data_IF_590804492521
#
_entry.id   IF_590804492521
#
_cell.length_a   1.000
_cell.length_b   1.000
_cell.length_c   1.000
_cell.angle_alpha   90.00
_cell.angle_beta   90.00
_cell.angle_gamma   90.00
#
_symmetry.space_group_name_H-M   'P 1'
#
loop_
_entity.id
_entity.type
_entity.pdbx_description
1 polymer ?
#
# COMPACT_ATOMS: atom_id res chain seq x y z
N UNK A 1 -14.43 3.34 0.87
CA UNK A 1 -15.59 3.28 0.06
C UNK A 1 -15.69 4.76 0.43
N UNK A 2 -15.50 5.27 -0.41
CA UNK A 2 -15.95 6.73 -1.36
C UNK A 2 -17.37 7.06 -0.69
N UNK A 3 -18.74 6.20 -0.21
CA UNK A 3 -20.03 6.61 0.19
C UNK A 3 -19.81 6.33 1.88
N UNK A 4 -18.85 5.74 2.22
CA UNK A 4 -18.93 6.06 3.81
C UNK A 4 -18.40 6.79 4.41
N UNK A 5 -18.25 6.47 6.08
CA UNK A 5 -17.80 7.65 6.55
C UNK A 5 -16.21 8.04 6.60
N UNK A 6 -15.71 8.94 6.38
CA UNK A 6 -14.48 9.36 5.85
C UNK A 6 -13.33 8.50 6.77
N UNK A 7 -13.80 8.74 8.29
CA UNK A 7 -12.71 8.14 9.19
C UNK A 7 -13.11 6.66 8.95
N UNK A 8 -13.53 6.00 7.83
CA UNK A 8 -13.15 4.64 8.52
C UNK A 8 -12.03 3.80 8.15
N UNK A 9 -11.44 3.90 8.68
CA UNK A 9 -9.87 3.10 8.33
C UNK A 9 -9.93 1.79 7.81
N UNK A 10 -8.31 1.40 6.92
CA UNK A 10 -8.33 0.53 5.97
C UNK A 10 -6.95 -0.03 6.11
N UNK A 11 -6.32 -1.12 5.61
CA UNK A 11 -5.01 -1.99 6.08
C UNK A 11 -4.05 -0.61 5.94
N UNK A 12 -3.64 0.52 5.19
CA UNK A 12 -3.25 1.21 5.26
C UNK A 12 -3.35 2.70 6.03
N UNK A 13 -4.23 2.58 6.47
CA UNK A 13 -4.72 3.72 7.49
C UNK A 13 -4.77 3.57 9.23
N UNK A 14 -4.55 2.68 9.61
CA UNK A 14 -4.47 2.09 10.92
C UNK A 14 -5.63 1.18 11.35
N UNK A 15 -6.10 0.35 10.39
CA UNK A 15 -7.41 -0.51 10.96
C UNK A 15 -7.15 -1.32 11.98
N UNK A 16 -5.83 -2.04 11.94
CA UNK A 16 -5.43 -3.33 12.71
C UNK A 16 -4.86 -2.65 14.25
N UNK A 17 -3.91 -1.78 14.38
CA UNK A 17 -3.86 -1.36 15.65
C UNK A 17 -3.36 -0.06 15.60
N UNK A 18 -4.05 0.55 15.55
CA UNK A 18 -3.64 2.46 15.44
C UNK A 18 -4.89 3.10 15.13
N UNK A 19 -5.99 2.78 16.25
CA UNK A 19 -7.13 3.33 16.06
C UNK A 19 -7.53 4.32 15.99
N UNK A 20 -8.35 5.46 14.81
CA UNK A 20 -8.39 6.85 14.92
C UNK A 20 -9.87 7.49 16.19
N UNK A 21 -10.12 6.66 16.61
CA UNK A 21 -11.32 6.84 18.02
C UNK A 21 -12.70 7.07 17.29
N UNK A 22 -12.90 6.80 15.77
CA UNK A 22 -14.06 6.58 15.18
C UNK A 22 -14.62 5.02 15.37
N UNK A 23 -15.87 5.26 16.28
CA UNK A 23 -16.50 3.62 16.08
C UNK A 23 -16.71 3.15 15.17
N UNK A 24 -17.41 3.54 13.98
CA UNK A 24 -17.46 3.22 13.00
C UNK A 24 -16.44 2.06 12.05
N UNK A 25 -15.20 2.70 12.24
CA UNK A 25 -13.80 1.90 12.01
C UNK A 25 -13.67 0.50 11.98
N UNK A 26 -14.41 -0.26 12.81
CA UNK A 26 -14.13 -1.56 13.03
C UNK A 26 -12.31 -2.05 13.22
N UNK A 27 -11.74 -1.03 13.54
CA UNK A 27 -10.73 -1.23 14.31
C UNK A 27 -10.65 -1.97 15.53
N UNK A 28 -9.26 -3.10 15.41
CA UNK A 28 -9.66 -4.24 16.15
C UNK A 28 -10.43 -5.38 15.54
N UNK A 29 -11.03 -5.21 14.77
CA UNK A 29 -12.37 -6.02 14.56
C UNK A 29 -11.63 -7.03 13.42
N UNK A 30 -11.04 -8.49 13.90
CA UNK A 30 -9.98 -8.97 13.15
C UNK A 30 -11.06 -9.20 11.74
N UNK A 31 -12.49 -9.54 11.71
CA UNK A 31 -12.71 -10.34 10.16
C UNK A 31 -12.99 -8.72 9.61
N UNK A 32 -12.89 -7.89 9.48
CA UNK A 32 -12.82 -6.91 8.61
C UNK A 32 -10.99 -6.15 8.50
N UNK A 33 -9.93 -6.35 9.32
CA UNK A 33 -8.76 -6.77 9.13
C UNK A 33 -8.92 -7.74 7.97
N UNK A 34 -8.87 -9.10 8.16
CA UNK A 34 -8.47 -9.96 7.54
C UNK A 34 -9.48 -10.29 6.10
N UNK A 35 -10.85 -9.67 6.23
CA UNK A 35 -10.99 -9.33 5.03
C UNK A 35 -10.28 -8.48 3.90
N UNK A 36 -10.10 -7.02 4.86
CA UNK A 36 -9.47 -5.86 3.91
C UNK A 36 -7.69 -6.69 3.22
N UNK A 37 -7.52 -7.72 3.85
CA UNK A 37 -6.32 -7.91 3.62
C UNK A 37 -6.67 -9.30 2.28
N UNK A 38 -7.38 -10.27 2.40
CA UNK A 38 -7.63 -10.88 1.53
C UNK A 38 -8.38 -10.25 0.14
N UNK A 39 -8.59 -9.12 0.19
CA UNK A 39 -9.00 -8.14 -1.18
C UNK A 39 -8.10 -7.73 -2.08
N UNK A 40 -7.28 -7.08 -0.69
CA UNK A 40 -5.88 -6.63 -1.37
C UNK A 40 -4.97 -8.07 -1.87
N UNK A 41 -4.54 -9.20 -1.57
CA UNK A 41 -4.29 -9.96 -2.13
C UNK A 41 -4.66 -10.15 -3.42
N UNK A 42 -6.03 -10.10 -3.42
CA UNK A 42 -6.50 -11.29 -4.79
C UNK A 42 -6.32 -9.92 -5.44
N UNK A 43 -6.08 -8.43 -5.21
CA UNK A 43 -5.61 -7.45 -6.01
C UNK A 43 -4.54 -6.98 -6.30
N UNK A 44 -3.75 -8.06 -5.39
CA UNK A 44 -2.17 -7.91 -5.62
C UNK A 44 -1.71 -9.35 -6.81
N UNK A 45 -2.53 -9.70 -6.78
CA UNK A 45 -2.14 -11.30 -7.88
C UNK A 45 -3.50 -11.13 -9.45
N UNK A 46 -3.24 -9.60 -9.36
CA UNK A 46 -3.89 -8.90 -10.78
C UNK A 46 -5.60 -9.33 -11.00
N UNK A 47 -6.09 -9.50 -9.74
CA UNK A 47 -7.75 -9.40 -9.41
C UNK A 47 -8.15 -10.57 -10.30
N UNK A 48 -7.84 -11.82 -10.47
CA UNK A 48 -7.99 -12.94 -11.20
C UNK A 48 -9.27 -13.73 -10.47
N UNK A 49 -10.43 -13.94 -10.75
CA UNK A 49 -11.26 -14.99 -10.58
C UNK A 49 -10.40 -16.11 -9.81
N UNK A 50 -10.03 -16.87 -10.59
CA UNK A 50 -9.73 -18.13 -10.16
C UNK A 50 -8.08 -18.43 -9.58
N UNK A 51 -7.72 -17.08 -9.01
CA UNK A 51 -6.69 -16.89 -8.23
C UNK A 51 -6.81 -17.72 -7.06
N UNK A 52 -6.39 -18.62 -6.32
CA UNK A 52 -6.70 -19.58 -4.92
C UNK A 52 -5.21 -19.10 -4.06
N UNK A 53 -5.36 -19.25 -3.08
CA UNK A 53 -4.48 -18.87 -2.34
C UNK A 53 -5.17 -19.18 -0.45
N UNK A 54 -4.27 -18.78 0.55
CA UNK A 54 -5.08 -19.02 2.06
C UNK A 54 -5.27 -17.83 2.14
N UNK A 55 -6.26 -17.67 2.66
CA UNK A 55 -6.53 -16.82 3.43
C UNK A 55 -6.38 -16.09 4.52
N UNK A 56 -6.25 -14.79 5.19
CA UNK A 56 -6.00 -14.14 6.53
C UNK A 56 -6.31 -15.14 7.98
N UNK A 57 -8.01 -15.47 7.81
CA UNK A 57 -7.83 -16.59 8.38
C UNK A 57 -7.61 -18.08 8.35
N UNK A 58 -6.73 -18.57 7.80
CA UNK A 58 -5.83 -19.87 7.35
C UNK A 58 -6.87 -20.55 6.53
N UNK A 59 -8.30 -20.13 6.21
CA UNK A 59 -9.11 -20.85 5.70
C UNK A 59 -8.57 -20.66 4.27
N UNK A 60 -9.08 -21.90 3.15
CA UNK A 60 -8.37 -21.80 1.47
C UNK A 60 -9.62 -20.48 1.02
N UNK A 61 -8.69 -19.62 0.01
CA UNK A 61 -9.84 -18.42 -0.79
C UNK A 61 -9.43 -18.81 -2.15
N UNK A 62 -10.32 -17.79 -2.70
CA UNK A 62 -10.10 -17.62 -4.32
C UNK A 62 -10.14 -16.07 -4.32
N UNK A 63 -9.87 -15.66 -5.48
CA UNK A 63 -9.97 -14.15 -6.23
C UNK A 63 -11.76 -13.78 -6.38
N UNK A 64 -12.24 -15.06 -7.16
CA UNK A 64 -13.90 -15.33 -7.21
C UNK A 64 -14.75 -14.95 -5.60
N UNK A 65 -14.18 -15.72 -4.30
CA UNK A 65 -14.93 -15.29 -3.17
C UNK A 65 -15.32 -13.97 -2.94
N UNK A 66 -16.57 -13.72 -2.84
CA UNK A 66 -17.66 -12.66 -2.75
C UNK A 66 -16.93 -11.56 -3.86
N UNK A 67 -17.04 -12.12 -4.94
CA UNK A 67 -17.08 -10.85 -6.23
C UNK A 67 -15.95 -10.06 -6.46
N UNK A 68 -14.64 -10.44 -5.27
CA UNK A 68 -13.56 -9.34 -5.33
C UNK A 68 -12.62 -9.57 -7.17
N UNK A 69 -12.21 -10.84 -7.10
CA UNK A 69 -11.35 -11.07 -8.41
C UNK A 69 -12.46 -11.31 -9.69
N UNK A 70 -12.43 -10.48 -10.33
CA UNK A 70 -13.24 -10.68 -11.56
C UNK A 70 -12.57 -10.94 -13.30
N UNK A 71 -11.15 -10.76 -13.22
CA UNK A 71 -10.79 -10.99 -14.64
C UNK A 71 -9.95 -12.08 -14.74
N UNK A 72 -9.73 -12.55 -15.99
CA UNK A 72 -9.46 -13.45 -16.37
C UNK A 72 -7.93 -13.47 -16.69
N UNK A 73 -7.07 -11.99 -17.03
CA UNK A 73 -6.08 -11.43 -17.06
C UNK A 73 -5.92 -10.65 -16.66
N UNK A 74 -4.23 -10.52 -16.22
CA UNK A 74 -3.82 -8.52 -15.37
C UNK A 74 -4.12 -7.68 -16.10
N UNK A 75 -3.98 -7.87 -17.53
CA UNK A 75 -3.88 -6.54 -18.31
C UNK A 75 -5.46 -6.28 -18.17
N UNK A 76 -6.91 -6.92 -17.64
CA UNK A 76 -7.66 -6.41 -17.41
C UNK A 76 -7.94 -5.26 -16.08
N UNK A 77 -6.78 -5.40 -15.62
CA UNK A 77 -7.10 -4.91 -14.26
C UNK A 77 -6.48 -3.18 -13.86
N UNK A 78 -7.18 -2.41 -13.63
CA UNK A 78 -6.14 -1.33 -12.75
C UNK A 78 -6.38 -0.90 -11.57
N UNK A 79 -5.77 -1.47 -10.69
CA UNK A 79 -4.82 -1.19 -9.46
C UNK A 79 -5.05 0.14 -9.37
N UNK A 80 -5.58 0.90 -8.67
CA UNK A 80 -5.83 2.19 -7.88
C UNK A 80 -5.88 2.66 -6.61
N UNK A 81 -5.44 3.50 -5.59
CA UNK A 81 -5.69 3.98 -4.07
C UNK A 81 -6.49 5.33 -4.22
N UNK A 82 -6.47 6.20 -5.37
CA UNK A 82 -6.74 7.19 -5.68
C UNK A 82 -6.82 7.74 -7.25
N UNK A 83 -7.82 8.60 -7.19
CA UNK A 83 -7.78 9.34 -8.83
C UNK A 83 -8.41 10.68 -8.77
N UNK A 84 -8.93 11.14 -10.06
CA UNK A 84 -9.15 12.67 -9.78
C UNK A 84 -10.71 12.54 -9.20
N UNK A 85 -11.63 11.87 -9.22
CA UNK A 85 -13.06 11.70 -8.26
C UNK A 85 -12.68 11.33 -6.90
N UNK A 86 -13.11 12.07 -6.28
CA UNK A 86 -13.03 11.84 -4.48
C UNK A 86 -11.88 12.38 -3.92
N UNK A 87 -11.81 12.05 -2.59
CA UNK A 87 -10.61 12.77 -2.21
C UNK A 87 -9.67 11.90 -2.83
N UNK A 88 -8.37 12.94 -2.65
CA UNK A 88 -6.69 12.57 -2.91
C UNK A 88 -6.49 11.51 -1.47
N UNK A 89 -5.43 10.85 -1.92
CA UNK A 89 -4.98 9.89 -0.76
C UNK A 89 -4.19 10.45 0.72
N UNK A 90 -3.87 11.33 0.17
CA UNK A 90 -3.42 12.30 1.44
C UNK A 90 -4.72 12.73 2.42
N UNK A 91 -5.64 13.75 1.36
CA UNK A 91 -7.13 13.90 2.67
C UNK A 91 -7.54 12.71 3.22
N UNK A 92 -7.76 11.28 2.43
CA UNK A 92 -8.09 10.34 3.10
C UNK A 92 -7.11 10.09 4.59
N UNK A 93 -5.78 9.99 4.39
CA UNK A 93 -5.08 9.83 5.73
C UNK A 93 -5.97 11.04 6.73
N UNK A 94 -5.88 12.51 6.26
CA UNK A 94 -6.30 13.26 7.14
C UNK A 94 -7.39 13.03 7.81
N UNK A 95 -8.28 12.68 7.42
CA UNK A 95 -9.64 12.19 7.93
C UNK A 95 -9.66 10.80 8.51
N UNK A 96 -8.53 9.29 8.17
CA UNK A 96 -8.44 8.29 8.69
C UNK A 96 -7.77 7.61 10.02
N UNK A 97 -6.29 9.00 9.65
CA UNK A 97 -5.47 8.38 10.55
C UNK A 97 -5.63 8.84 12.04
N UNK A 98 -5.45 8.33 13.25
CA UNK A 98 -5.16 8.57 14.40
C UNK A 98 -4.99 10.26 14.23
N UNK A 99 -5.50 10.68 15.70
CA UNK A 99 -5.33 12.44 15.79
C UNK A 99 -3.94 12.76 15.91
N UNK A 100 -3.05 11.77 17.26
CA UNK A 100 -1.43 11.95 17.99
C UNK A 100 -0.79 11.75 16.55
N UNK A 101 -1.41 10.38 15.45
CA UNK A 101 0.29 10.50 14.35
C UNK A 101 0.95 11.04 13.96
N UNK A 102 2.53 11.13 14.35
CA UNK A 102 3.31 12.15 13.53
C UNK A 102 3.15 11.76 12.14
N UNK A 103 3.27 13.35 11.51
CA UNK A 103 3.62 13.32 10.34
C UNK A 103 4.43 12.44 9.29
N UNK A 104 5.43 12.17 9.65
CA UNK A 104 6.92 10.86 9.23
C UNK A 104 5.71 9.20 9.10
N UNK A 105 5.19 9.48 10.31
CA UNK A 105 4.23 8.19 10.20
C UNK A 105 2.77 8.04 8.85
N UNK A 106 2.41 9.45 8.74
CA UNK A 106 1.35 9.89 7.74
C UNK A 106 1.77 9.62 6.64
N UNK A 107 3.41 10.16 6.41
CA UNK A 107 3.72 10.04 5.15
C UNK A 107 4.14 8.28 4.64
N UNK A 108 4.44 7.68 6.09
CA UNK A 108 4.28 6.38 5.57
C UNK A 108 3.18 5.33 5.03
N UNK A 109 2.25 5.65 5.78
CA UNK A 109 0.73 5.30 5.02
C UNK A 109 0.65 6.06 3.80
N UNK A 110 0.84 6.82 3.44
CA UNK A 110 0.82 6.98 1.86
C UNK A 110 1.84 6.52 0.91
N UNK A 111 2.61 5.99 1.68
CA UNK A 111 4.00 5.27 1.17
C UNK A 111 3.49 3.64 0.54
N UNK A 112 3.02 3.28 1.85
CA UNK A 112 2.67 1.89 2.19
C UNK A 112 1.59 1.83 0.94
N UNK A 113 0.27 2.70 0.03
CA UNK A 113 -0.54 2.64 -0.51
C UNK A 113 0.63 2.58 -2.04
N UNK A 114 1.23 3.14 -2.21
CA UNK A 114 2.00 3.52 -3.61
C UNK A 114 2.90 2.45 -3.61
N UNK A 115 3.32 1.44 -2.16
CA UNK A 115 4.06 0.65 -2.41
C UNK A 115 2.55 -1.06 -3.20
N UNK A 116 1.91 -0.73 -2.66
CA UNK A 116 0.54 -1.29 -3.09
C UNK A 116 0.14 -1.93 -4.22
N UNK A 117 -0.20 -0.73 -4.63
CA UNK A 117 -0.21 -0.39 -6.02
C UNK A 117 0.79 -0.92 -7.01
N UNK A 118 1.83 -0.40 -6.68
CA UNK A 118 2.99 -0.39 -7.78
C UNK A 118 3.64 -1.61 -7.36
N UNK A 119 3.94 -2.34 -6.48
CA UNK A 119 4.56 -3.85 -6.32
C UNK A 119 3.33 -5.18 -7.20
N UNK A 120 2.15 -4.71 -7.20
CA UNK A 120 0.87 -5.46 -7.03
C UNK A 120 1.10 -6.30 -9.24
N UNK A 121 0.65 -7.20 -9.25
CA UNK A 121 0.04 -7.38 -10.68
C UNK A 121 -0.83 -6.77 -11.04
N UNK A 122 -0.51 -6.73 -12.42
CA UNK A 122 -2.06 -6.15 -13.93
C UNK A 122 -1.03 -4.51 -13.47
N UNK A 123 -1.93 -2.97 -14.23
CA UNK A 123 -1.79 -2.30 -14.21
C UNK A 123 -1.63 -1.50 -13.40
N UNK A 124 -0.61 -0.86 -12.52
CA UNK A 124 -1.06 0.32 -11.44
C UNK A 124 -1.09 1.69 -11.81
N UNK A 125 -2.14 2.48 -11.27
CA UNK A 125 -3.13 3.73 -11.32
C UNK A 125 -1.97 4.46 -10.79
N UNK A 126 -1.57 5.66 -10.43
CA UNK A 126 -1.31 6.34 -9.56
C UNK A 126 -2.02 8.00 -9.81
N UNK A 127 -3.03 8.56 -8.97
CA UNK A 127 -3.05 10.07 -9.66
C UNK A 127 -1.99 11.01 -9.48
N UNK A 128 -2.32 12.11 -10.23
CA UNK A 128 -1.37 13.10 -10.18
C UNK A 128 -0.89 13.48 -8.92
N UNK A 129 0.25 13.80 -8.40
CA UNK A 129 0.26 14.36 -6.86
C UNK A 129 0.33 13.09 -6.05
N UNK A 130 0.06 12.16 -5.99
CA UNK A 130 -0.18 11.05 -5.14
C UNK A 130 1.48 10.64 -4.18
N UNK A 131 2.75 11.18 -5.28
CA UNK A 131 3.72 11.32 -5.05
C UNK A 131 4.22 12.48 -4.24
N UNK A 132 3.33 13.19 -4.29
CA UNK A 132 3.43 14.95 -3.63
C UNK A 132 2.69 15.12 -2.47
N UNK A 133 2.22 13.96 -1.40
CA UNK A 133 1.13 13.86 -1.01
C UNK A 133 -0.13 14.76 -0.77
N UNK A 134 -0.38 15.31 -2.49
CA UNK A 134 -1.27 15.99 -2.60
C UNK A 134 -2.55 16.19 -1.92
N UNK A 135 -3.29 17.33 -1.73
CA UNK A 135 -4.05 17.55 -1.15
C UNK A 135 -5.27 18.40 -1.64
N UNK A 136 -6.59 18.17 -2.41
CA UNK A 136 -7.31 19.25 -2.66
C UNK A 136 -7.92 20.06 -1.28
N UNK A 137 -7.85 20.20 -0.60
CA UNK A 137 -8.25 20.61 0.86
C UNK A 137 -9.18 20.11 1.09
N UNK A 138 -9.61 18.77 1.19
CA UNK A 138 -10.29 17.52 1.60
C UNK A 138 -11.91 17.89 0.61
N UNK A 139 -11.73 18.73 -0.85
CA UNK A 139 -12.89 18.02 -1.38
C UNK A 139 -12.91 17.07 -2.24
N UNK A 140 -13.88 16.39 -2.09
CA UNK A 140 -14.59 14.94 -2.95
C UNK A 140 -14.39 15.05 -4.24
N UNK A 141 -14.99 16.13 -4.79
CA UNK A 141 -14.91 16.09 -6.43
C UNK A 141 -15.10 18.09 -6.85
N UNK A 142 -13.60 17.99 -6.71
CA UNK A 142 -13.12 18.99 -7.90
C UNK A 142 -13.28 19.59 -8.97
N UNK A 143 -14.11 18.22 -9.53
CA UNK A 143 -14.46 19.09 -11.03
C UNK A 143 -14.27 20.60 -11.96
N UNK A 144 -15.28 21.08 -10.68
CA UNK A 144 -15.69 22.50 -10.99
C UNK A 144 -14.33 23.80 -9.97
N UNK A 145 -13.62 23.35 -9.39
CA UNK A 145 -13.19 23.96 -7.76
C UNK A 145 -12.15 24.66 -8.22
N UNK A 146 -11.58 25.26 -9.53
CA UNK A 146 -10.62 25.70 -10.28
C UNK A 146 -9.40 25.29 -9.80
N UNK A 147 -8.51 26.41 -10.25
CA UNK A 147 -7.07 25.94 -10.11
C UNK A 147 -6.94 25.87 -8.26
N UNK A 148 -7.06 26.43 -7.62
CA UNK A 148 -7.04 26.78 -6.12
C UNK A 148 -7.07 25.70 -5.44
N UNK A 149 -8.26 25.14 -5.78
CA UNK A 149 -8.33 23.45 -4.57
C UNK A 149 -7.85 22.34 -5.49
N UNK A 150 -7.49 22.31 -7.01
CA UNK A 150 -6.80 21.35 -8.07
C UNK A 150 -4.78 21.54 -7.94
N UNK A 151 -4.69 22.81 -7.05
CA UNK A 151 -2.81 23.27 -7.70
C UNK A 151 -1.70 21.86 -7.59
N UNK A 152 -1.25 21.71 -8.12
CA UNK A 152 -0.15 20.86 -8.05
C UNK A 152 0.95 21.68 -7.79
N UNK A 153 1.47 21.71 -6.93
CA UNK A 153 3.29 22.24 -6.94
C UNK A 153 4.82 21.69 -6.81
N UNK A 154 4.70 21.67 -8.16
CA UNK A 154 6.32 21.20 -8.03
C UNK A 154 7.44 22.12 -7.47
N UNK A 155 7.06 22.53 -7.03
CA UNK A 155 7.95 23.42 -6.50
C UNK A 155 8.32 22.48 -4.95
N UNK A 156 7.57 21.51 -4.24
CA UNK A 156 7.67 20.94 -3.18
C UNK A 156 7.66 21.32 -1.76
N UNK A 157 7.23 23.07 -2.42
CA UNK A 157 6.99 23.75 -0.99
C UNK A 157 6.22 23.46 -0.10
N UNK A 158 4.87 22.85 -0.81
CA UNK A 158 3.06 22.72 -0.67
C UNK A 158 2.52 21.43 -1.14
N UNK A 159 1.79 21.16 -0.55
CA UNK A 159 0.90 19.58 -0.52
C UNK A 159 -0.78 20.62 -0.86
N UNK A 160 -0.94 21.79 -0.78
CA UNK A 160 -1.98 22.56 -0.62
C UNK A 160 -3.35 21.65 0.04
N UNK A 161 -2.70 21.79 1.29
CA UNK A 161 -4.07 20.80 2.68
C UNK A 161 -4.30 22.22 3.29
N UNK A 162 -5.54 22.33 3.86
CA UNK A 162 -6.23 23.34 4.29
C UNK A 162 -5.71 24.86 3.43
N UNK A 163 -5.98 25.00 2.64
CA UNK A 163 -6.05 26.14 1.66
C UNK A 163 -7.41 27.01 1.54
N UNK A 164 -8.80 26.18 2.71
CA UNK A 164 -10.03 26.63 2.61
C UNK A 164 -10.81 25.77 2.27
N UNK A 165 -12.26 26.08 3.24
CA UNK A 165 -12.78 25.06 2.79
C UNK A 165 -13.52 24.58 1.55
N UNK A 166 -13.47 23.42 1.34
CA UNK A 166 -14.34 22.99 0.09
C UNK A 166 -15.29 23.18 -0.25
N UNK A 167 -16.27 23.24 -1.86
CA UNK A 167 -16.78 23.86 -2.41
C UNK A 167 -18.24 22.99 -1.95
N UNK A 168 -19.47 23.94 -1.62
CA UNK A 168 -20.44 23.60 -0.38
C UNK A 168 -21.16 22.86 -1.22
N UNK A 169 -21.49 22.75 -2.40
CA UNK A 169 -22.28 21.72 -3.01
C UNK A 169 -21.85 20.27 -2.83
N UNK A 170 -21.05 19.50 -2.68
CA UNK A 170 -20.15 18.40 -2.66
C UNK A 170 -19.47 18.51 -0.82
N UNK A 171 -19.41 19.14 -0.37
CA UNK A 171 -19.06 19.40 1.26
C UNK A 171 -19.44 19.48 1.92
N UNK A 172 -20.93 20.54 1.94
CA UNK A 172 -21.24 20.86 2.86
C UNK A 172 -21.06 20.25 4.35
N UNK A 173 -22.03 18.87 4.42
CA UNK A 173 -22.23 18.19 5.46
C UNK A 173 -21.23 17.57 6.15
N UNK A 174 -19.89 17.65 5.63
CA UNK A 174 -18.30 17.27 6.53
C UNK A 174 -17.96 18.16 6.67
N UNK A 175 -18.17 19.34 6.77
CA UNK A 175 -16.98 20.55 7.07
C UNK A 175 -17.58 20.89 8.49
N UNK A 176 -18.36 20.16 9.13
CA UNK A 176 -17.94 19.85 10.71
C UNK A 176 -16.60 19.07 11.18
N UNK A 177 -16.30 18.44 10.63
CA UNK A 177 -15.53 17.39 9.96
C UNK A 177 -14.22 17.56 9.79
N UNK A 178 -14.15 18.49 8.58
CA UNK A 178 -12.60 19.21 8.23
C UNK A 178 -12.22 20.29 8.81
N UNK A 179 -13.40 21.49 9.52
CA UNK A 179 -12.87 22.57 9.97
C UNK A 179 -11.82 22.21 11.01
N UNK A 180 -11.69 21.42 11.84
CA UNK A 180 -11.13 21.01 12.82
C UNK A 180 -9.43 20.66 12.60
N UNK A 181 -10.01 19.85 11.29
CA UNK A 181 -8.71 19.23 10.64
C UNK A 181 -7.63 20.43 10.43
N UNK A 182 -8.77 21.45 9.78
CA UNK A 182 -7.62 22.53 9.22
C UNK A 182 -6.89 23.36 10.19
N UNK A 183 -7.62 23.69 11.62
CA UNK A 183 -6.86 24.34 12.76
C UNK A 183 -5.66 22.97 13.34
N UNK A 184 -4.97 22.25 12.73
CA UNK A 184 -4.00 21.73 13.30
C UNK A 184 -2.80 21.76 12.31
N UNK A 185 -1.83 22.12 12.59
CA UNK A 185 -0.47 22.97 11.86
C UNK A 185 0.21 21.63 11.56
N UNK A 186 0.02 20.37 12.38
CA UNK A 186 1.30 19.34 12.23
C UNK A 186 0.40 18.22 10.88
N UNK A 187 -0.87 18.57 10.26
CA UNK A 187 -1.20 18.10 9.57
C UNK A 187 -1.14 18.83 8.21
N UNK A 188 0.07 19.74 7.95
CA UNK A 188 0.18 20.61 6.85
C UNK A 188 2.10 19.71 6.36
N UNK A 189 2.00 19.11 5.75
CA UNK A 189 3.27 18.67 5.54
C UNK A 189 4.56 19.31 4.98
N UNK A 190 5.43 19.40 5.37
CA UNK A 190 6.65 20.36 4.82
C UNK A 190 7.38 19.58 3.40
N UNK A 191 8.16 20.80 3.12
CA UNK A 191 9.15 20.20 2.01
C UNK A 191 9.79 19.03 1.64
N UNK A 192 10.48 18.46 3.42
CA UNK A 192 11.46 17.22 3.30
C UNK A 192 9.95 16.31 3.57
N UNK A 193 8.94 16.23 3.81
CA UNK A 193 7.80 15.18 3.80
C UNK A 193 7.39 14.80 2.53
N UNK A 194 7.20 15.83 1.57
CA UNK A 194 6.80 15.63 0.34
C UNK A 194 8.04 15.17 -0.74
N UNK A 195 9.24 15.42 -0.64
CA UNK A 195 10.27 15.29 -1.04
C UNK A 195 10.51 13.52 -0.46
N UNK A 196 10.15 13.57 0.63
CA UNK A 196 10.41 11.74 0.56
C UNK A 196 9.63 10.88 0.14
N UNK A 197 8.57 11.50 0.15
CA UNK A 197 7.28 10.88 -0.57
C UNK A 197 7.79 10.43 -2.28
N UNK A 198 8.11 11.72 -2.98
CA UNK A 198 8.72 11.88 -3.67
C UNK A 198 9.61 10.72 -4.55
N UNK A 199 11.00 10.71 -3.43
CA UNK A 199 12.04 9.75 -3.87
C UNK A 199 11.41 8.46 -3.32
N UNK A 200 10.58 8.20 -2.41
CA UNK A 200 9.92 6.67 -2.09
C UNK A 200 9.42 5.99 -3.04
N UNK A 201 8.04 7.29 -4.09
CA UNK A 201 7.51 6.60 -5.19
C UNK A 201 8.69 6.57 -6.40
N UNK A 202 9.74 6.97 -6.63
CA UNK A 202 11.00 7.04 -7.36
C UNK A 202 11.15 5.63 -7.44
N UNK A 203 11.33 5.36 -6.12
CA UNK A 203 11.89 4.24 -5.65
C UNK A 203 11.16 2.56 -6.01
N UNK A 204 9.80 2.58 -5.40
CA UNK A 204 8.78 2.07 -6.17
C UNK A 204 8.94 1.47 -7.67
N UNK A 205 8.67 2.21 -8.50
CA UNK A 205 9.03 2.38 -9.84
C UNK A 205 10.10 1.59 -10.21
N UNK A 206 11.46 2.05 -9.72
CA UNK A 206 12.35 1.47 -10.01
C UNK A 206 12.24 -0.23 -9.98
N UNK A 207 11.86 -0.24 -8.45
CA UNK A 207 12.29 -1.62 -8.18
C UNK A 207 11.02 -2.57 -9.20
N UNK A 208 9.53 -1.66 -9.31
CA UNK A 208 8.53 -2.39 -10.80
C UNK A 208 9.66 -2.86 -11.88
N UNK A 209 10.15 -2.00 -12.21
CA UNK A 209 11.05 -2.01 -13.23
C UNK A 209 12.04 -2.92 -13.38
N UNK A 210 12.93 -3.58 -12.14
CA UNK A 210 14.24 -3.87 -12.13
C UNK A 210 14.05 -5.50 -12.29
N UNK A 211 12.95 -5.98 -12.18
CA UNK A 211 12.40 -7.21 -12.75
C UNK A 211 10.86 -7.45 -13.36
N UNK A 212 10.78 -8.53 -14.22
CA UNK A 212 9.68 -8.95 -15.35
C UNK A 212 8.51 -9.29 -14.39
N UNK A 213 9.32 -9.94 -13.04
CA UNK A 213 8.07 -10.92 -12.20
C UNK A 213 7.31 -9.80 -11.23
N UNK A 214 7.40 -8.58 -11.80
CA UNK A 214 6.65 -7.75 -11.17
C UNK A 214 5.44 -7.29 -11.78
N UNK A 215 5.29 -7.58 -13.33
CA UNK A 215 4.37 -7.59 -14.44
C UNK A 215 4.76 -8.95 -15.34
N UNK A 216 4.10 -10.12 -14.61
CA UNK A 216 3.66 -10.88 -15.27
C UNK A 216 2.97 -10.89 -16.49
N UNK A 217 2.48 -11.30 -17.41
CA UNK A 217 1.89 -10.67 -18.34
C UNK A 217 0.13 -11.60 -18.78
N UNK A 218 0.44 -12.77 -18.23
CA UNK A 218 -0.48 -14.00 -18.39
C UNK A 218 -1.33 -14.16 -16.73
N UNK A 219 -2.80 -14.83 -16.67
CA UNK A 219 -2.81 -15.37 -15.37
C UNK A 219 -2.24 -16.79 -15.20
N UNK A 220 -1.65 -17.51 -16.39
CA UNK A 220 -1.54 -18.89 -16.14
C UNK A 220 0.58 -18.33 -15.23
N UNK A 221 0.87 -17.45 -15.55
CA UNK A 221 2.13 -17.25 -14.83
C UNK A 221 2.43 -16.63 -13.05
N UNK A 222 1.05 -16.05 -13.14
CA UNK A 222 0.52 -15.49 -12.13
C UNK A 222 0.22 -16.44 -11.19
N UNK A 223 -0.71 -17.38 -11.74
CA UNK A 223 -1.00 -19.12 -10.70
C UNK A 223 0.83 -19.65 -10.26
N UNK A 224 1.57 -19.78 -11.53
CA UNK A 224 2.81 -20.33 -11.20
C UNK A 224 3.76 -19.51 -10.92
N UNK A 225 3.61 -18.62 -10.39
CA UNK A 225 5.19 -17.62 -9.89
C UNK A 225 4.02 -17.24 -8.41
N UNK A 226 3.52 -16.28 -8.85
CA UNK A 226 2.76 -15.57 -7.49
C UNK A 226 2.14 -16.24 -6.30
N UNK A 227 2.68 -16.41 -5.01
CA UNK A 227 2.11 -17.23 -3.79
C UNK A 227 1.72 -16.10 -2.69
N UNK A 228 0.90 -16.43 -1.80
CA UNK A 228 0.55 -15.65 -0.79
C UNK A 228 1.33 -16.71 0.27
N UNK A 229 2.25 -16.44 0.98
CA UNK A 229 3.32 -17.85 1.97
C UNK A 229 1.72 -17.63 3.15
N UNK A 230 1.18 -18.97 3.56
CA UNK A 230 0.33 -19.72 4.42
C UNK A 230 1.12 -19.97 6.09
N UNK A 231 2.28 -19.62 6.10
CA UNK A 231 2.68 -19.77 7.76
C UNK A 231 2.06 -18.88 8.45
N UNK A 232 2.06 -19.28 9.66
CA UNK A 232 1.26 -18.69 10.83
C UNK A 232 2.05 -17.39 11.08
N UNK A 233 3.30 -17.63 10.97
CA UNK A 233 3.78 -15.79 11.16
C UNK A 233 3.87 -15.16 9.71
N UNK A 234 3.16 -15.66 8.42
CA UNK A 234 2.60 -14.68 7.15
C UNK A 234 1.21 -14.28 7.48
N UNK A 235 0.71 -14.88 8.65
CA UNK A 235 -1.02 -14.41 8.99
C UNK A 235 -1.25 -13.30 10.07
N UNK A 236 -0.30 -12.71 10.26
CA UNK A 236 -0.13 -11.62 11.13
C UNK A 236 -1.36 -10.48 10.74
N UNK A 237 -2.27 -9.75 11.33
CA UNK A 237 -2.98 -9.05 11.15
C UNK A 237 -2.56 -7.53 10.57
N UNK A 238 -2.88 -6.99 9.87
CA UNK A 238 -2.03 -6.06 8.66
C UNK A 238 -0.99 -6.66 8.59
N UNK A 239 -0.16 -7.35 8.36
CA UNK A 239 0.56 -8.07 7.39
C UNK A 239 0.68 -8.82 6.24
N UNK A 240 1.29 -8.57 4.91
CA UNK A 240 1.02 -9.40 3.39
C UNK A 240 2.38 -9.48 3.18
N UNK A 241 2.32 -11.12 3.12
CA UNK A 241 3.64 -11.31 2.25
C UNK A 241 2.99 -12.20 0.87
N UNK A 242 4.06 -11.28 0.03
CA UNK A 242 3.68 -12.07 -1.63
C UNK A 242 4.92 -12.47 -2.01
N UNK A 243 4.96 -13.74 -2.48
CA UNK A 243 6.33 -14.72 -2.82
C UNK A 243 5.95 -14.50 -4.34
N UNK A 244 6.83 -14.16 -5.24
CA UNK A 244 7.46 -14.67 -6.69
C UNK A 244 8.32 -15.25 -6.64
N UNK A 245 8.24 -16.33 -7.28
CA UNK A 245 9.19 -17.64 -7.54
C UNK A 245 10.17 -17.68 -8.81
N UNK A 246 10.87 -18.08 -9.05
CA UNK A 246 11.12 -17.69 -10.50
C UNK A 246 12.71 -19.07 -10.61
N UNK A 247 12.89 -20.30 -10.28
CA UNK A 247 13.67 -21.02 -10.44
C UNK A 247 14.04 -20.99 -12.11
N UNK A 248 15.51 -21.60 -12.03
CA UNK A 248 16.25 -21.39 -13.17
C UNK A 248 15.64 -22.17 -14.28
N UNK A 249 15.28 -22.51 -15.47
CA UNK A 249 15.15 -23.20 -16.56
C UNK A 249 14.17 -23.22 -17.52
N UNK A 250 12.93 -24.36 -18.08
CA UNK A 250 11.61 -23.68 -18.81
C UNK A 250 11.16 -22.97 -17.77
N UNK A 251 10.68 -21.62 -18.57
CA UNK A 251 9.49 -20.84 -18.31
C UNK A 251 10.04 -19.49 -17.15
N UNK A 252 11.61 -19.32 -17.18
CA UNK A 252 12.39 -18.32 -16.33
C UNK A 252 12.24 -17.14 -17.09
N UNK A 253 11.60 -16.81 -16.13
CA UNK A 253 11.12 -14.92 -16.87
C UNK A 253 12.51 -14.01 -16.19
N UNK A 254 12.92 -14.03 -15.53
CA UNK A 254 14.40 -13.24 -14.91
C UNK A 254 15.34 -14.20 -14.48
N UNK A 255 16.54 -14.10 -15.42
CA UNK A 255 17.63 -14.99 -15.13
C UNK A 255 18.70 -14.84 -14.09
N UNK A 256 18.34 -13.93 -13.94
CA UNK A 256 18.92 -12.53 -12.68
C UNK A 256 18.44 -12.55 -11.21
N UNK A 257 17.29 -13.28 -10.89
CA UNK A 257 16.70 -13.31 -9.70
C UNK A 257 15.66 -14.51 -9.66
N UNK A 258 16.13 -15.29 -8.80
CA UNK A 258 15.50 -16.66 -8.60
C UNK A 258 14.46 -16.93 -7.82
N UNK A 259 14.26 -15.92 -7.31
CA UNK A 259 12.72 -15.40 -6.33
C UNK A 259 13.10 -13.89 -5.56
N UNK A 260 11.89 -13.68 -5.36
CA UNK A 260 11.01 -11.97 -4.52
C UNK A 260 10.30 -12.60 -3.65
N UNK A 261 10.73 -11.59 -2.63
CA UNK A 261 9.90 -11.50 -1.57
C UNK A 261 9.31 -10.61 -0.67
N UNK A 262 7.83 -10.10 -1.09
CA UNK A 262 7.96 -8.72 -0.49
C UNK A 262 6.87 -9.01 0.68
N UNK A 263 7.05 -8.17 1.29
CA UNK A 263 6.32 -7.70 2.78
C UNK A 263 6.09 -6.41 2.98
N UNK A 264 4.71 -5.90 3.01
CA UNK A 264 3.64 -5.00 3.02
C UNK A 264 3.57 -4.83 5.01
N UNK A 265 4.19 -4.30 5.80
CA UNK A 265 3.82 -4.03 6.88
C UNK A 265 2.92 -3.17 6.96
N UNK A 266 1.68 -2.96 7.31
CA UNK A 266 0.63 -1.95 7.81
C UNK A 266 0.74 -1.83 9.12
N UNK A 267 1.10 -2.28 9.98
CA UNK A 267 1.44 -2.14 11.80
C UNK A 267 1.96 -0.92 12.03
N UNK A 268 2.02 -1.02 13.31
CA UNK A 268 2.79 0.29 13.86
C UNK A 268 3.91 -0.48 14.42
N UNK A 269 3.94 -1.77 14.55
CA UNK A 269 5.52 -2.12 14.92
C UNK A 269 5.94 -3.11 14.23
N UNK A 270 7.14 -3.20 14.40
CA UNK A 270 8.09 -4.13 13.63
C UNK A 270 7.79 -5.59 13.70
N UNK A 271 7.93 -5.99 12.34
CA UNK A 271 7.08 -7.74 12.44
C UNK A 271 8.60 -8.48 11.73
N UNK A 272 8.10 -9.45 12.49
CA UNK A 272 9.00 -10.49 12.00
C UNK A 272 8.30 -11.78 11.40
N UNK A 273 8.43 -11.99 10.18
CA UNK A 273 7.87 -13.00 9.39
C UNK A 273 8.59 -14.16 9.03
N UNK A 274 8.02 -15.54 9.31
CA UNK A 274 9.22 -16.37 9.17
C UNK A 274 8.57 -18.01 8.94
N UNK A 275 9.62 -18.95 7.81
CA UNK A 275 8.94 -20.32 7.71
C UNK A 275 10.32 -21.25 7.81
N UNK A 276 9.96 -22.12 8.02
CA UNK A 276 11.39 -23.27 7.97
C UNK A 276 11.46 -23.64 5.73
N UNK A 277 11.07 -23.23 5.43
CA UNK A 277 11.16 -23.43 3.65
C UNK A 277 12.08 -22.16 3.48
N UNK A 278 12.53 -21.40 4.22
CA UNK A 278 13.09 -20.30 4.19
C UNK A 278 14.66 -20.54 4.37
N UNK A 279 14.36 -21.23 5.72
CA UNK A 279 16.03 -21.33 6.32
C UNK A 279 16.63 -21.73 5.15
N UNK A 280 18.52 -21.26 5.40
CA UNK A 280 19.10 -21.58 4.16
C UNK A 280 19.29 -20.37 2.86
N UNK A 281 18.03 -19.86 2.70
CA UNK A 281 18.02 -19.30 1.49
C UNK A 281 19.14 -18.14 1.17
N UNK A 282 19.05 -17.54 0.32
CA UNK A 282 20.54 -16.61 0.07
C UNK A 282 19.25 -15.33 -0.36
N UNK A 283 18.70 -15.28 0.58
CA UNK A 283 17.82 -13.17 0.47
C UNK A 283 18.64 -12.49 0.98
N UNK A 284 18.89 -11.14 -0.29
CA UNK A 284 19.31 -10.10 0.58
C UNK A 284 18.13 -8.59 0.20
N UNK A 285 18.36 -7.95 0.80
CA UNK A 285 17.39 -6.27 0.78
C UNK A 285 17.64 -6.31 -0.29
N UNK A 286 16.73 -5.83 -1.73
CA UNK A 286 16.87 -5.09 -2.79
C UNK A 286 17.65 -4.13 -3.36
N UNK A 287 18.62 -4.16 -3.87
CA UNK A 287 19.82 -3.12 -3.97
C UNK A 287 19.08 -1.13 -3.80
N UNK A 288 18.11 -1.10 -4.90
CA UNK A 288 17.42 0.04 -4.56
C UNK A 288 16.84 0.01 -3.12
N UNK A 289 16.48 -0.86 -2.26
CA UNK A 289 16.18 -0.37 -1.45
C UNK A 289 17.04 -0.69 -0.57
N UNK A 290 18.16 -1.08 -0.54
CA UNK A 290 19.29 -1.09 0.58
C UNK A 290 20.22 -0.12 0.57
N UNK A 291 19.94 0.63 -0.71
CA UNK A 291 20.23 2.51 -1.06
C UNK A 291 20.06 3.29 -1.11
N UNK A 292 18.42 3.19 -0.45
CA UNK A 292 17.24 4.44 -0.03
C UNK A 292 17.56 5.15 0.92
N UNK A 293 17.08 6.22 0.35
CA UNK A 293 17.01 7.05 1.35
C UNK A 293 16.62 7.41 2.82
N UNK A 294 15.23 6.15 2.75
CA UNK A 294 14.74 6.26 4.03
C UNK A 294 15.58 5.37 4.70
N UNK A 295 16.20 4.92 5.89
CA UNK A 295 16.92 4.46 7.14
C UNK A 295 15.90 3.43 7.63
N UNK A 296 14.99 3.66 7.65
CA UNK A 296 13.54 2.71 7.60
C UNK A 296 13.58 1.24 7.41
N UNK A 297 13.51 2.00 5.51
CA UNK A 297 13.56 0.96 4.71
C UNK A 297 14.73 -0.36 5.15
N UNK A 298 15.82 0.86 4.95
CA UNK A 298 17.09 0.31 4.83
C UNK A 298 17.56 -0.72 6.05
N UNK A 299 16.84 -0.85 7.26
CA UNK A 299 16.55 -1.53 8.20
C UNK A 299 16.02 -2.82 8.72
N UNK A 300 15.59 -3.21 7.32
CA UNK A 300 14.94 -4.44 6.97
C UNK A 300 16.23 -5.42 6.57
N UNK A 301 15.95 -6.43 7.37
CA UNK A 301 16.80 -7.76 7.13
C UNK A 301 16.04 -9.27 6.80
N UNK A 302 17.13 -9.86 6.93
CA UNK A 302 17.10 -11.51 6.55
C UNK A 302 18.14 -12.32 7.40
N UNK A 303 17.17 -13.21 7.74
CA UNK A 303 18.11 -14.13 8.80
C UNK A 303 17.76 -15.23 8.66
N UNK A 304 19.09 -16.09 8.06
CA UNK A 304 19.25 -17.30 7.01
C UNK A 304 18.86 -18.25 7.95
N UNK A 305 19.71 -18.26 9.42
CA UNK A 305 19.54 -19.27 10.13
C UNK A 305 17.93 -19.84 10.64
N UNK A 306 17.26 -18.30 10.59
CA UNK A 306 15.93 -18.87 11.43
C UNK A 306 14.88 -18.86 9.88
N UNK A 307 15.23 -18.42 9.06
CA UNK A 307 14.34 -18.12 7.31
C UNK A 307 13.53 -17.08 7.79
N UNK A 308 13.94 -15.99 8.74
CA UNK A 308 13.08 -14.91 9.15
C UNK A 308 13.78 -13.74 8.61
N UNK A 309 12.45 -12.68 7.99
CA UNK A 309 12.38 -11.34 7.39
C UNK A 309 12.17 -10.81 8.60
N UNK A 310 12.74 -9.78 8.37
CA UNK A 310 12.30 -8.08 10.29
C UNK A 310 12.27 -6.97 8.93
N UNK A 311 10.78 -6.55 9.24
CA UNK A 311 10.44 -5.35 8.72
C UNK A 311 9.83 -3.94 9.58
N UNK A 312 10.30 -3.16 9.82
CA UNK A 312 9.68 -1.89 10.68
C UNK A 312 8.44 -1.68 9.98
N UNK A 313 8.06 -1.20 11.17
CA UNK A 313 6.60 -0.53 11.58
C UNK A 313 6.17 0.33 10.11
N UNK A 314 5.48 0.29 9.77
CA UNK A 314 4.79 1.13 8.45
C UNK A 314 5.64 1.18 7.23
N UNK A 315 6.14 -0.49 6.79
CA UNK A 315 7.27 -0.65 5.65
C UNK A 315 6.98 -1.33 4.67
N UNK A 316 7.34 -1.37 3.43
CA UNK A 316 7.21 -2.29 2.50
C UNK A 316 8.61 -2.79 2.33
N UNK A 317 8.98 -3.99 2.42
CA UNK A 317 10.56 -4.21 2.06
C UNK A 317 10.65 -5.72 0.81
N UNK A 318 11.25 -5.77 0.34
CA UNK A 318 11.25 -6.50 -0.89
C UNK A 318 12.72 -7.01 -0.80
N UNK A 319 12.82 -8.55 -0.68
CA UNK A 319 13.93 -9.01 -0.90
C UNK A 319 13.95 -9.82 -2.09
N UNK A 320 15.20 -10.34 -2.55
CA UNK A 320 15.38 -11.30 -3.83
C UNK A 320 16.56 -12.24 -3.47
N UNK A 321 16.30 -13.01 -4.19
CA UNK A 321 17.56 -14.33 -4.38
C UNK A 321 18.28 -13.80 -5.67
N UNK A 322 19.06 -14.30 -5.81
CA UNK A 322 20.27 -14.17 -6.89
C UNK A 322 19.48 -15.42 -7.72
#
# INVERSE_FOLDING_TARGET
>A
NPFGDRREQGFTTGITDDPNGFSGSGAGDRGKIEGGMDRIKVGLAGNLTDFAFVGASGQPASGGANGVGYAKDPQEVINYAAAHDNETFWDKIAYAAPPSLAMSERVRMQMLSLALVGLGQGIPFFHAGEEMLRSKSMDADTYNSGDWFNRLDFTLATNNFAVGLPMADKNRERWSIIKPLFSRAELKPGSADIQACSDYFREILAIRKSSPLFRLRTADDIRRKLSFPGGASARVPGVIVMSLSDPAGAGDTDPTVGSLLIVFNGTKADQTVADNSWKGGKYTLDPIQAASSDSRTRASSYDAGKGAFNVPARTTAVFRTP
#
